data_IF_184293118214
#
_entry.id   IF_184293118214
#
_cell.length_a   1.000
_cell.length_b   1.000
_cell.length_c   1.000
_cell.angle_alpha   90.00
_cell.angle_beta   90.00
_cell.angle_gamma   90.00
#
_symmetry.space_group_name_H-M   'P 1'
#
loop_
_entity.id
_entity.type
_entity.pdbx_description
1 polymer ?
#
# COMPACT_ATOMS: atom_id res chain seq x y z
N UNK A 1 13.53 4.56 -11.91
CA UNK A 1 12.41 4.03 -12.34
C UNK A 1 13.20 2.29 -13.27
N UNK A 2 13.70 2.05 -13.56
CA UNK A 2 14.26 1.25 -14.36
C UNK A 2 15.00 -0.06 -13.27
N UNK A 3 15.80 0.38 -12.20
CA UNK A 3 16.19 0.09 -11.21
C UNK A 3 15.13 -0.64 -10.31
N UNK A 4 14.50 -0.12 -10.11
CA UNK A 4 13.50 -0.68 -9.11
C UNK A 4 12.48 -1.85 -9.86
N UNK A 5 11.69 -1.35 -10.64
CA UNK A 5 11.18 -2.43 -11.66
C UNK A 5 11.68 -3.39 -12.14
N UNK A 6 12.90 -3.21 -12.35
CA UNK A 6 13.79 -4.94 -12.36
C UNK A 6 14.37 -5.22 -10.83
N UNK A 7 14.51 -4.72 -9.95
CA UNK A 7 14.41 -5.47 -8.94
C UNK A 7 13.14 -6.20 -8.60
N UNK A 8 12.06 -5.46 -8.52
CA UNK A 8 10.51 -6.33 -8.67
C UNK A 8 10.36 -7.36 -9.30
N UNK A 9 10.95 -6.93 -10.51
CA UNK A 9 11.20 -8.60 -11.56
C UNK A 9 12.05 -9.94 -10.58
N UNK A 10 13.09 -9.41 -10.60
CA UNK A 10 13.86 -10.23 -9.30
C UNK A 10 13.26 -10.74 -8.39
N UNK A 11 12.71 -10.29 -7.25
CA UNK A 11 11.80 -9.79 -6.42
C UNK A 11 10.72 -11.29 -7.29
N UNK A 12 9.71 -11.05 -7.79
CA UNK A 12 8.86 -11.94 -8.28
C UNK A 12 9.51 -13.62 -8.62
N UNK A 13 10.63 -13.53 -9.24
CA UNK A 13 11.23 -14.85 -9.58
C UNK A 13 11.73 -15.92 -8.48
N UNK A 14 12.56 -14.76 -7.62
CA UNK A 14 12.75 -15.52 -6.20
C UNK A 14 11.91 -16.22 -5.63
N UNK A 15 10.16 -15.45 -5.59
CA UNK A 15 9.50 -15.83 -4.60
C UNK A 15 8.61 -17.53 -5.92
N UNK A 16 9.09 -16.68 -7.13
CA UNK A 16 8.33 -18.16 -8.21
C UNK A 16 8.95 -19.27 -7.69
N UNK A 17 10.68 -18.90 -7.51
CA UNK A 17 11.24 -20.49 -7.73
C UNK A 17 11.06 -20.54 -6.31
N UNK A 18 11.11 -20.42 -4.85
CA UNK A 18 10.61 -21.10 -3.57
C UNK A 18 9.35 -21.77 -3.27
N UNK A 19 7.92 -21.08 -4.47
CA UNK A 19 6.91 -21.34 -4.20
C UNK A 19 6.73 -22.98 -3.82
N UNK A 20 7.88 -24.04 -4.73
CA UNK A 20 7.27 -25.37 -4.68
C UNK A 20 7.30 -25.83 -3.33
N UNK A 21 8.63 -25.09 -2.55
CA UNK A 21 8.84 -25.68 -1.36
C UNK A 21 8.33 -24.72 -0.48
N UNK A 22 7.84 -23.76 -0.28
CA UNK A 22 7.36 -22.41 0.55
C UNK A 22 6.33 -22.09 0.54
N UNK A 23 5.50 -22.36 1.45
CA UNK A 23 3.94 -22.32 1.76
C UNK A 23 3.69 -20.88 1.54
N UNK A 24 4.20 -19.90 2.07
CA UNK A 24 3.85 -18.53 2.37
C UNK A 24 4.29 -18.20 0.99
N UNK A 25 5.61 -18.64 0.00
CA UNK A 25 5.56 -18.25 -1.24
C UNK A 25 4.47 -18.63 -2.56
N UNK A 26 4.34 -20.32 -2.00
CA UNK A 26 2.71 -20.59 -2.75
C UNK A 26 1.80 -19.71 -2.75
N UNK A 27 1.39 -19.21 -1.53
CA UNK A 27 -0.10 -18.12 -1.22
C UNK A 27 -0.24 -17.00 -1.84
N UNK A 28 1.21 -16.21 -1.77
CA UNK A 28 1.45 -14.96 -2.32
C UNK A 28 1.62 -14.90 -3.70
N UNK A 29 1.67 -15.94 -4.70
CA UNK A 29 1.57 -16.42 -5.61
C UNK A 29 0.18 -16.75 -6.50
N UNK A 30 -0.53 -17.37 -5.24
CA UNK A 30 -1.83 -18.21 -5.84
C UNK A 30 -2.57 -17.26 -5.86
N UNK A 31 -2.54 -16.41 -4.41
CA UNK A 31 -3.45 -15.26 -3.86
C UNK A 31 -3.44 -13.84 -5.16
N UNK A 32 -2.58 -14.16 -5.67
CA UNK A 32 -2.39 -12.94 -6.90
C UNK A 32 -2.98 -13.23 -8.38
N UNK A 33 -2.94 -14.96 -8.56
CA UNK A 33 -3.57 -15.41 -10.27
C UNK A 33 -5.57 -14.57 -10.14
N UNK A 34 -5.98 -14.24 -11.66
CA UNK A 34 -6.53 -13.95 -11.63
C UNK A 34 -7.10 -12.58 -10.64
N UNK A 35 -6.43 -11.73 -10.04
CA UNK A 35 -6.66 -10.57 -9.03
C UNK A 35 -7.70 -9.44 -9.78
N UNK A 36 -6.97 -9.35 -10.80
CA UNK A 36 -8.07 -7.88 -11.65
C UNK A 36 -9.24 -8.40 -11.91
N UNK A 37 -9.17 -9.42 -12.29
CA UNK A 37 -10.55 -10.26 -12.78
C UNK A 37 -11.63 -10.20 -11.34
N UNK A 38 -11.68 -10.69 -10.25
CA UNK A 38 -11.97 -10.75 -8.95
C UNK A 38 -12.58 -9.08 -8.67
N UNK A 39 -11.09 -8.79 -8.80
CA UNK A 39 -11.51 -7.50 -8.56
C UNK A 39 -12.73 -6.53 -9.47
N UNK A 40 -13.16 -6.77 -10.76
CA UNK A 40 -13.23 -6.01 -11.46
C UNK A 40 -15.45 -6.36 -11.43
N UNK A 41 -15.11 -7.86 -10.76
CA UNK A 41 -16.55 -8.54 -10.44
C UNK A 41 -16.58 -8.04 -9.26
N UNK A 42 -16.06 -7.69 -8.33
CA UNK A 42 -16.58 -7.78 -6.94
C UNK A 42 -16.77 -5.91 -6.69
N UNK A 43 -16.15 -5.14 -7.40
CA UNK A 43 -16.15 -3.35 -7.19
C UNK A 43 -16.88 -3.02 -7.95
N UNK A 44 -18.20 -2.16 -7.23
CA UNK A 44 -19.02 -1.67 -7.94
C UNK A 44 -18.60 -0.67 -8.12
N UNK A 45 -17.95 -0.61 -9.58
CA UNK A 45 -17.52 1.09 -10.46
C UNK A 45 -18.48 2.37 -10.35
N UNK A 46 -19.50 2.66 -9.36
CA UNK A 46 -20.06 3.65 -8.26
C UNK A 46 -19.77 3.68 -7.32
N UNK A 47 -19.26 2.87 -6.23
CA UNK A 47 -18.80 3.21 -4.94
C UNK A 47 -17.72 4.14 -4.65
N UNK A 48 -18.21 4.94 -3.53
CA UNK A 48 -17.18 6.18 -3.24
C UNK A 48 -15.84 5.04 -1.91
N UNK A 49 -14.62 5.00 -2.57
CA UNK A 49 -13.32 4.21 -2.01
C UNK A 49 -12.83 5.03 -1.03
N UNK A 50 -12.33 4.49 -0.26
CA UNK A 50 -11.09 4.73 0.71
C UNK A 50 -10.61 3.53 0.56
N UNK A 51 -8.88 3.61 -0.34
CA UNK A 51 -8.46 2.57 -0.22
C UNK A 51 -7.28 1.90 1.23
N UNK A 52 -6.99 1.57 1.79
CA UNK A 52 -6.49 1.00 2.69
C UNK A 52 -5.28 -0.11 2.50
N UNK A 53 -3.91 0.23 2.75
CA UNK A 53 -2.78 -0.68 2.31
C UNK A 53 -1.69 -1.01 3.93
N UNK A 54 -2.10 -2.52 3.93
CA UNK A 54 -1.18 -2.98 4.97
C UNK A 54 -0.62 -4.11 4.43
N UNK A 55 0.63 -3.78 4.57
CA UNK A 55 1.57 -5.13 3.50
C UNK A 55 1.53 -6.60 4.88
N UNK A 56 1.62 -6.40 6.06
CA UNK A 56 1.05 -7.57 6.77
C UNK A 56 0.11 -7.47 7.65
N UNK A 57 -0.14 -8.50 9.04
CA UNK A 57 -0.78 -8.54 10.05
C UNK A 57 -0.31 -7.73 10.96
N UNK A 58 0.80 -7.44 11.22
CA UNK A 58 1.03 -6.52 12.01
C UNK A 58 0.81 -5.12 11.86
N UNK A 59 0.63 -4.82 10.82
CA UNK A 59 0.21 -3.82 10.27
C UNK A 59 -1.10 -3.23 9.81
N UNK A 60 -1.46 -4.26 9.38
CA UNK A 60 -3.17 -3.89 9.98
C UNK A 60 -3.58 -4.11 11.31
N UNK A 61 -2.80 -4.70 12.73
CA UNK A 61 -3.21 -4.00 13.88
C UNK A 61 -2.93 -2.58 13.92
N UNK A 62 -2.64 -2.17 13.52
CA UNK A 62 -2.21 -0.45 13.26
C UNK A 62 -2.97 0.20 13.12
N UNK A 63 -3.49 -0.19 11.80
CA UNK A 63 -4.05 0.34 11.06
C UNK A 63 -5.78 0.44 11.50
N UNK A 64 -6.14 -0.77 11.91
CA UNK A 64 -7.69 -1.26 12.00
C UNK A 64 -8.28 -0.31 13.14
N UNK A 65 -7.70 0.34 13.78
CA UNK A 65 -8.65 1.30 14.92
C UNK A 65 -9.40 2.38 13.65
N UNK A 66 -8.41 3.10 12.84
CA UNK A 66 -9.06 3.82 11.94
C UNK A 66 -9.64 3.02 10.87
N UNK A 67 -9.36 1.99 10.28
CA UNK A 67 -10.57 1.72 9.48
C UNK A 67 -11.61 1.34 10.35
N UNK A 68 -12.26 0.81 11.09
CA UNK A 68 -13.57 0.97 12.73
C UNK A 68 -13.91 2.40 12.53
N UNK A 69 -12.95 3.29 12.32
CA UNK A 69 -13.86 4.73 12.52
C UNK A 69 -14.49 4.64 11.63
N UNK A 70 -13.65 4.69 10.24
CA UNK A 70 -13.72 5.20 9.12
C UNK A 70 -15.27 4.75 8.64
N UNK A 71 -15.51 3.18 9.27
CA UNK A 71 -16.97 2.45 8.82
C UNK A 71 -17.63 3.33 9.63
N UNK A 72 -17.57 3.79 10.93
CA UNK A 72 -18.34 4.16 11.46
C UNK A 72 -18.93 5.76 11.39
N UNK A 73 -18.00 6.44 11.02
CA UNK A 73 -18.04 8.24 10.75
C UNK A 73 -18.56 8.15 9.78
N UNK A 74 -18.27 7.17 8.27
CA UNK A 74 -18.28 7.67 7.27
C UNK A 74 -18.67 6.07 6.41
N UNK A 75 -20.11 5.95 6.77
CA UNK A 75 -20.91 4.87 6.27
C UNK A 75 -21.13 4.94 4.62
N UNK A 76 -21.03 5.93 4.20
CA UNK A 76 -21.10 6.17 2.95
C UNK A 76 -19.72 5.49 1.63
N UNK A 77 -19.05 5.50 1.89
CA UNK A 77 -17.85 4.96 1.81
C UNK A 77 -17.74 3.73 1.69
N UNK A 78 -17.44 3.14 0.97
CA UNK A 78 -16.81 1.31 0.87
C UNK A 78 -15.00 1.42 1.11
N UNK A 79 -15.22 0.82 1.59
CA UNK A 79 -13.72 0.28 2.23
C UNK A 79 -12.91 -0.43 1.48
N UNK A 80 -12.32 -0.42 0.66
CA UNK A 80 -10.70 -1.32 -0.01
C UNK A 80 -9.71 -1.85 0.94
N UNK A 81 -9.68 -2.72 1.66
CA UNK A 81 -8.61 -3.13 2.50
C UNK A 81 -7.49 -4.07 1.23
N UNK A 82 -6.29 -3.82 1.20
CA UNK A 82 -5.08 -4.46 0.30
C UNK A 82 -4.02 -5.16 1.14
N UNK A 83 -3.52 -5.92 1.25
CA UNK A 83 -2.17 -6.98 1.94
C UNK A 83 -1.52 -6.86 0.28
N UNK A 84 -0.02 -7.33 0.91
CA UNK A 84 0.98 -7.50 0.27
C UNK A 84 1.36 -8.48 0.54
N UNK A 85 1.16 -9.59 1.65
CA UNK A 85 1.60 -10.77 2.38
C UNK A 85 0.94 -11.59 2.77
N UNK A 86 0.67 -12.80 2.87
CA UNK A 86 -0.01 -13.77 3.31
C UNK A 86 -0.67 -14.00 4.44
N UNK A 87 0.57 -13.20 5.29
CA UNK A 87 0.32 -12.95 6.94
C UNK A 87 -1.08 -11.82 7.53
N UNK A 88 -1.16 -10.97 6.52
CA UNK A 88 -2.00 -10.34 6.41
C UNK A 88 -3.47 -10.91 6.09
N UNK A 89 -3.53 -10.97 4.60
CA UNK A 89 -4.48 -11.64 3.56
C UNK A 89 -5.04 -12.98 4.07
N UNK A 90 -4.52 -13.79 4.35
CA UNK A 90 -4.79 -15.20 4.75
C UNK A 90 -5.71 -15.20 6.16
N UNK A 91 -5.19 -14.12 7.19
CA UNK A 91 -5.96 -13.87 8.35
C UNK A 91 -7.27 -13.19 8.60
N UNK A 92 -7.30 -12.20 7.59
CA UNK A 92 -8.23 -11.28 7.40
C UNK A 92 -8.94 -10.71 6.26
N UNK A 93 -9.13 -11.92 5.22
CA UNK A 93 -9.42 -12.24 4.21
C UNK A 93 -11.07 -12.28 4.34
N UNK A 94 -11.56 -12.37 5.61
CA UNK A 94 -13.09 -12.01 6.29
C UNK A 94 -13.74 -11.09 6.93
N UNK A 95 -12.39 -9.95 7.21
CA UNK A 95 -12.72 -9.10 8.37
C UNK A 95 -13.60 -8.57 7.56
N UNK A 96 -14.63 -8.30 8.76
CA UNK A 96 -16.66 -7.92 8.20
C UNK A 96 -16.41 -6.13 7.63
N UNK A 97 -15.53 -5.75 8.73
CA UNK A 97 -15.30 -3.82 8.39
C UNK A 97 -14.94 -3.64 7.11
N UNK A 98 -14.13 -4.37 6.07
CA UNK A 98 -13.97 -3.71 4.96
C UNK A 98 -14.93 -4.73 3.68
N UNK A 99 -15.20 -4.10 3.14
CA UNK A 99 -15.94 -4.50 1.92
C UNK A 99 -15.72 -4.90 0.77
N UNK A 100 -13.70 -4.77 0.53
CA UNK A 100 -13.67 -5.24 -0.78
C UNK A 100 -11.99 -5.57 0.36
N UNK A 101 -11.33 -6.87 0.14
CA UNK A 101 -10.11 -7.62 0.55
C UNK A 101 -9.35 -8.13 -0.68
N UNK A 102 -8.35 -7.70 -0.96
CA UNK A 102 -7.67 -7.90 -2.04
C UNK A 102 -5.71 -8.26 -1.90
N UNK A 103 -5.42 -8.66 -2.12
CA UNK A 103 -3.73 -8.59 -2.42
C UNK A 103 -3.37 -7.57 -3.09
N UNK A 104 -2.27 -6.86 -2.91
CA UNK A 104 -2.05 -5.49 -3.44
C UNK A 104 -1.37 -6.36 -4.73
N UNK A 105 -1.41 -6.02 -5.84
CA UNK A 105 -0.53 -6.27 -7.06
C UNK A 105 1.01 -6.13 -7.28
N UNK A 106 2.22 -6.39 -7.76
CA UNK A 106 2.67 -6.21 -8.24
C UNK A 106 3.14 -4.57 -8.36
N UNK A 107 3.85 -4.03 -7.99
CA UNK A 107 3.99 -2.88 -8.46
C UNK A 107 4.92 -2.30 -9.51
N UNK A 108 4.24 -2.67 -10.83
CA UNK A 108 4.71 -2.68 -11.66
C UNK A 108 3.80 -1.42 -12.96
N UNK A 109 4.27 -0.42 -13.53
CA UNK A 109 3.70 0.61 -14.05
C UNK A 109 2.15 0.20 -14.59
N UNK A 110 2.22 -1.10 -15.62
CA UNK A 110 0.63 -1.22 -15.99
C UNK A 110 0.35 -1.68 -15.00
N UNK A 111 0.44 -2.48 -13.88
CA UNK A 111 -0.33 -3.12 -12.70
C UNK A 111 -0.86 -1.83 -11.92
N UNK A 112 0.02 -1.13 -11.39
CA UNK A 112 -0.43 -0.11 -10.76
C UNK A 112 -1.46 1.10 -11.58
N UNK A 113 -1.34 1.06 -12.41
CA UNK A 113 -2.36 1.75 -13.39
C UNK A 113 -4.11 1.02 -13.82
N UNK A 114 -3.49 -0.44 -14.00
CA UNK A 114 -5.01 -1.06 -14.09
C UNK A 114 -5.43 -1.26 -12.38
N UNK A 115 -4.90 -1.24 -11.34
CA UNK A 115 -5.52 -1.56 -9.98
C UNK A 115 -6.43 -0.02 -9.85
N UNK A 116 -5.74 1.16 -10.04
CA UNK A 116 -6.28 2.03 -10.15
C UNK A 116 -7.28 2.59 -10.82
N UNK A 117 -7.86 1.76 -11.85
CA UNK A 117 -8.69 1.89 -13.23
C UNK A 117 -9.98 1.04 -12.23
N UNK A 118 -9.58 0.12 -11.54
CA UNK A 118 -10.95 -0.54 -11.24
C UNK A 118 -11.09 -0.05 -9.68
N UNK A 119 -9.90 -0.24 -9.09
CA UNK A 119 -10.30 0.38 -7.32
C UNK A 119 -10.78 1.87 -6.94
N UNK A 120 -10.63 2.78 -8.40
CA UNK A 120 -10.83 4.10 -8.49
C UNK A 120 -11.42 4.89 -7.25
N UNK A 121 -10.23 4.93 -6.01
CA UNK A 121 -10.10 5.05 -4.73
C UNK A 121 -10.07 7.15 -4.69
N UNK A 122 -11.04 7.28 -4.16
CA UNK A 122 -11.31 8.96 -3.79
C UNK A 122 -10.13 9.09 -2.66
N UNK A 123 -9.45 8.19 -2.02
CA UNK A 123 -8.85 8.48 -0.37
C UNK A 123 -7.80 7.38 -0.39
N UNK A 124 -6.50 7.40 -0.05
CA UNK A 124 -5.59 6.41 -0.07
C UNK A 124 -4.61 6.28 1.49
N UNK A 125 -4.91 5.38 2.29
CA UNK A 125 -3.84 5.33 3.24
C UNK A 125 -3.00 4.11 3.23
N UNK A 126 -1.77 4.34 3.25
CA UNK A 126 -1.16 3.25 3.66
C UNK A 126 -0.52 3.32 5.02
N UNK A 127 -0.64 2.47 5.10
CA UNK A 127 0.01 2.19 7.05
C UNK A 127 1.49 1.31 7.04
N UNK A 128 2.20 2.16 7.64
CA UNK A 128 3.72 2.63 7.85
C UNK A 128 4.55 2.88 6.99
N UNK A 129 5.21 1.88 6.44
CA UNK A 129 6.72 2.06 5.33
C UNK A 129 6.29 1.50 3.91
N UNK A 130 5.28 1.84 3.58
CA UNK A 130 4.73 0.99 1.91
C UNK A 130 4.79 2.64 0.93
N UNK A 131 5.92 2.28 0.47
CA UNK A 131 6.35 3.28 -0.51
C UNK A 131 6.66 2.56 -2.14
N UNK A 132 5.37 2.06 -2.38
CA UNK A 132 4.95 1.84 -3.76
C UNK A 132 5.28 2.38 -4.88
N UNK A 133 6.51 3.04 -5.30
CA UNK A 133 6.68 4.31 -5.89
C UNK A 133 5.80 4.05 -7.40
N UNK A 134 5.50 3.30 -7.92
CA UNK A 134 4.83 3.12 -9.89
C UNK A 134 2.91 3.62 -9.05
N UNK A 135 2.81 2.93 -7.85
CA UNK A 135 1.38 3.37 -7.52
C UNK A 135 1.71 4.79 -6.88
N UNK A 136 2.25 5.07 -6.16
CA UNK A 136 2.51 6.21 -5.83
C UNK A 136 2.19 7.41 -6.83
N UNK A 137 3.40 7.14 -7.65
CA UNK A 137 3.60 8.06 -8.98
C UNK A 137 2.08 8.15 -9.84
N UNK A 138 1.37 7.35 -9.76
CA UNK A 138 0.04 7.14 -10.58
C UNK A 138 -0.81 7.91 -9.55
N UNK A 139 -1.41 7.72 -8.30
CA UNK A 139 -1.41 8.00 -7.38
C UNK A 139 -1.23 10.05 -7.53
N UNK A 140 -0.41 10.23 -7.32
CA UNK A 140 -0.22 11.75 -8.20
C UNK A 140 -0.08 12.31 -9.09
N UNK A 141 -0.13 11.78 -9.83
CA UNK A 141 -0.77 11.84 -11.50
C UNK A 141 -2.16 12.17 -11.15
N UNK A 142 -3.11 11.25 -10.43
CA UNK A 142 -4.49 11.01 -11.00
C UNK A 142 -5.06 12.11 -9.80
N UNK A 143 -4.18 12.94 -8.79
CA UNK A 143 -4.54 14.01 -7.86
C UNK A 143 -4.96 13.17 -6.85
N UNK A 144 -5.12 11.96 -6.46
CA UNK A 144 -5.43 10.94 -5.69
C UNK A 144 -4.99 11.69 -4.36
N UNK A 145 -5.82 11.45 -3.35
CA UNK A 145 -5.07 12.27 -1.56
C UNK A 145 -4.62 10.75 -1.45
N UNK A 146 -3.59 11.10 -1.43
CA UNK A 146 -2.80 10.34 -0.46
C UNK A 146 -2.02 9.90 1.06
N UNK A 147 -2.43 9.71 2.05
CA UNK A 147 -1.70 9.58 3.50
C UNK A 147 -1.46 8.29 3.63
N UNK A 148 0.01 8.56 4.34
CA UNK A 148 0.87 7.13 5.13
C UNK A 148 0.63 7.64 6.65
N UNK A 149 -0.14 6.85 7.67
CA UNK A 149 -0.47 6.73 8.78
C UNK A 149 1.01 5.73 9.65
N UNK A 150 0.94 5.77 10.90
CA UNK A 150 2.11 5.01 11.87
C UNK A 150 3.59 5.16 11.59
N UNK A 151 4.04 5.79 10.60
CA UNK A 151 5.39 5.66 9.98
C UNK A 151 6.08 6.24 10.91
N UNK A 152 7.79 5.65 11.33
CA UNK A 152 8.69 6.13 11.95
C UNK A 152 9.98 6.26 11.18
N UNK A 153 10.59 7.08 10.98
CA UNK A 153 11.67 7.49 10.37
C UNK A 153 12.97 7.20 11.37
N UNK A 154 13.97 7.04 10.76
CA UNK A 154 15.57 6.87 11.50
C UNK A 154 16.53 7.14 10.28
N UNK A 155 17.21 8.11 11.33
CA UNK A 155 18.69 8.40 10.73
C UNK A 155 19.53 7.66 9.69
N UNK A 156 19.28 6.20 9.86
CA UNK A 156 19.77 5.44 8.74
C UNK A 156 19.15 4.75 8.05
N UNK A 157 17.88 5.49 7.77
CA UNK A 157 17.15 5.19 6.47
C UNK A 157 17.64 5.87 5.60
N UNK A 158 17.32 5.39 4.31
CA UNK A 158 17.32 5.04 2.43
C UNK A 158 17.22 6.65 2.51
N UNK A 159 16.30 7.47 3.06
CA UNK A 159 15.68 8.71 2.80
C UNK A 159 16.76 10.33 3.18
N UNK A 160 17.34 9.78 4.28
CA UNK A 160 18.31 10.38 4.47
C UNK A 160 20.08 10.28 4.34
N UNK A 161 19.88 9.38 3.42
CA UNK A 161 21.25 8.75 2.66
C UNK A 161 21.68 10.03 1.37
N UNK A 162 22.83 10.44 0.72
CA UNK A 162 22.90 10.80 0.15
C UNK A 162 21.97 10.76 -1.46
N UNK A 163 22.14 9.51 -1.57
CA UNK A 163 21.89 8.62 -2.76
C UNK A 163 20.16 8.68 -2.13
N UNK A 164 19.69 8.82 -1.29
CA UNK A 164 17.98 8.62 -1.30
C UNK A 164 17.50 9.47 -2.00
N UNK A 165 17.65 10.45 -2.74
CA UNK A 165 16.84 11.38 -3.75
C UNK A 165 15.61 10.52 -4.36
N UNK A 166 15.69 9.34 -5.01
CA UNK A 166 14.91 8.77 -5.04
C UNK A 166 13.63 8.47 -4.45
N UNK A 167 14.09 7.67 -3.54
CA UNK A 167 13.42 7.77 -2.13
C UNK A 167 12.45 8.88 -1.87
N UNK A 168 12.75 10.14 -1.84
CA UNK A 168 12.60 11.23 -0.91
C UNK A 168 11.10 11.35 -2.27
N UNK A 169 11.32 11.73 -3.81
CA UNK A 169 10.19 11.55 -4.31
C UNK A 169 9.08 10.65 -3.92
N UNK A 170 9.14 9.68 -3.34
CA UNK A 170 8.25 8.97 -3.06
C UNK A 170 7.44 9.56 -2.05
N UNK A 171 8.17 9.97 -0.70
CA UNK A 171 7.55 10.85 0.17
C UNK A 171 6.58 12.26 -0.24
N UNK A 172 7.07 12.81 -1.20
CA UNK A 172 6.44 13.87 -1.99
C UNK A 172 5.21 13.64 -2.73
N UNK A 173 4.48 12.62 -2.91
CA UNK A 173 3.55 11.80 -3.05
C UNK A 173 2.15 11.47 -2.17
N UNK A 174 2.55 12.17 -1.27
CA UNK A 174 2.03 11.74 -0.14
C UNK A 174 1.13 13.37 0.46
N UNK A 175 -0.14 13.95 0.70
CA UNK A 175 -0.02 14.89 0.99
C UNK A 175 -0.15 15.55 2.78
N UNK A 176 0.05 13.88 3.32
CA UNK A 176 -0.11 14.37 4.99
C UNK A 176 0.66 12.75 5.13
N UNK A 177 1.91 13.42 6.39
CA UNK A 177 3.00 11.80 6.94
C UNK A 177 2.29 11.68 8.08
N UNK A 178 1.35 11.12 8.92
CA UNK A 178 1.60 10.64 9.86
C UNK A 178 2.52 9.79 10.89
N UNK A 179 3.15 10.65 11.56
CA UNK A 179 4.60 9.93 12.44
C UNK A 179 4.30 9.08 13.92
N UNK A 180 4.49 8.42 14.44
CA UNK A 180 4.43 7.72 15.98
C UNK A 180 5.19 8.70 16.93
N UNK A 181 6.20 9.45 16.10
CA UNK A 181 6.84 9.95 17.34
C UNK A 181 7.70 11.72 16.79
N UNK A 182 7.70 12.16 17.64
CA UNK A 182 8.48 13.48 17.48
C UNK A 182 10.19 13.29 16.74
N UNK A 183 10.78 12.57 17.01
CA UNK A 183 12.26 12.38 16.02
C UNK A 183 12.29 11.80 14.87
N UNK A 184 11.04 10.69 14.35
CA UNK A 184 10.90 11.09 13.13
C UNK A 184 10.06 12.66 12.39
N UNK A 185 9.21 12.81 13.18
CA UNK A 185 8.97 14.70 12.58
C UNK A 185 9.70 15.28 12.34
N UNK A 186 11.01 15.64 13.61
CA UNK A 186 12.22 16.08 13.44
C UNK A 186 13.09 16.10 12.18
N UNK A 187 13.05 14.87 11.66
CA UNK A 187 13.92 14.20 10.73
C UNK A 187 13.16 14.75 9.24
N UNK A 188 11.72 14.35 9.12
CA UNK A 188 11.10 14.92 8.15
C UNK A 188 11.04 16.29 7.57
N UNK A 189 10.82 16.68 8.99
CA UNK A 189 11.51 18.35 8.97
C UNK A 189 12.42 19.06 7.87
N UNK A 190 14.11 17.66 8.38
CA UNK A 190 15.26 18.14 8.37
C UNK A 190 15.07 17.44 6.28
N UNK A 191 14.00 17.20 5.92
CA UNK A 191 14.14 16.80 4.58
C UNK A 191 12.92 17.42 3.71
N UNK A 192 12.40 19.09 4.31
CA UNK A 192 11.40 19.98 3.66
C UNK A 192 10.31 19.47 4.19
N UNK A 193 9.76 18.15 4.88
CA UNK A 193 8.63 17.93 5.17
C UNK A 193 7.97 18.90 6.37
N UNK A 194 7.30 19.63 6.26
CA UNK A 194 6.90 20.33 7.95
C UNK A 194 5.67 20.22 8.21
N UNK A 195 4.73 19.00 7.38
CA UNK A 195 3.45 18.76 7.73
C UNK A 195 3.04 17.43 8.17
#
# INVERSE_FOLDING_TARGET
MWIYNLGLVLYVWAIALASPWHRKAKLWIDGRKGLFRRMKESIDPSARIIWIHAASLGEFEQGRPLIEKIRKEHPEYKILLTFFSPSGYEIRKNYDQADYIFYLPIDTPGKARRFLDIAHPEIVIFVKYEFWINLLTELRRRSIRSYIVSAIFRRNSIFFRPYGGYWRMALESFDTIFVQNNDSKKLLAELGFDN
#
